data_IF_297111730432
#
_entry.id   IF_297111730432
#
_cell.length_a   1.000
_cell.length_b   1.000
_cell.length_c   1.000
_cell.angle_alpha   90.00
_cell.angle_beta   90.00
_cell.angle_gamma   90.00
#
_symmetry.space_group_name_H-M   'P 1'
#
loop_
_entity.id
_entity.type
_entity.pdbx_description
1 polymer ?
#
# COMPACT_ATOMS: atom_id res chain seq x y z
N UNK A 1 -18.61 5.71 -7.50
CA UNK A 1 -18.41 4.17 -7.53
C UNK A 1 -16.65 4.44 -7.87
N UNK A 2 -15.94 3.57 -6.74
CA UNK A 2 -14.70 3.43 -7.36
C UNK A 2 -14.28 1.52 -7.62
N UNK A 3 -13.47 1.82 -8.68
CA UNK A 3 -13.56 0.41 -9.52
C UNK A 3 -11.91 0.30 -9.27
N UNK A 4 -11.28 -1.26 -8.96
CA UNK A 4 -10.42 -1.71 -9.20
C UNK A 4 -9.06 -1.09 -10.88
N UNK A 5 -9.90 -1.14 -11.74
CA UNK A 5 -9.65 -0.58 -13.27
C UNK A 5 -9.59 1.31 -13.23
N UNK A 6 -10.20 1.75 -12.15
CA UNK A 6 -9.78 2.96 -12.27
C UNK A 6 -8.56 3.35 -11.63
N UNK A 7 -8.22 2.17 -10.28
CA UNK A 7 -6.69 1.90 -9.58
C UNK A 7 -5.39 1.62 -10.72
N UNK A 8 -5.68 0.90 -11.56
CA UNK A 8 -4.88 0.04 -12.69
C UNK A 8 -4.96 1.22 -13.48
N UNK A 9 -5.43 1.70 -14.07
CA UNK A 9 -5.49 2.78 -15.18
C UNK A 9 -4.88 4.40 -15.03
N UNK A 10 -4.64 4.28 -13.62
CA UNK A 10 -3.84 5.32 -12.56
C UNK A 10 -2.70 5.50 -12.50
N UNK A 11 -2.30 4.14 -12.06
CA UNK A 11 -1.38 3.20 -11.69
C UNK A 11 -0.21 3.52 -12.80
N UNK A 12 -0.69 2.75 -14.08
CA UNK A 12 0.20 2.72 -15.17
C UNK A 12 0.12 3.57 -15.78
N UNK A 13 -0.54 4.44 -15.81
CA UNK A 13 -0.45 6.18 -16.36
C UNK A 13 0.97 6.69 -15.93
N UNK A 14 1.08 6.54 -14.71
CA UNK A 14 2.52 7.13 -14.30
C UNK A 14 3.14 6.64 -14.39
N UNK A 15 3.45 5.15 -13.66
CA UNK A 15 4.93 4.39 -13.53
C UNK A 15 4.91 3.02 -14.90
N UNK A 16 3.98 3.05 -15.79
CA UNK A 16 4.55 2.18 -16.59
C UNK A 16 5.93 2.80 -17.34
N UNK A 17 5.49 3.74 -17.79
CA UNK A 17 7.35 4.29 -18.65
C UNK A 17 8.09 4.96 -17.59
N UNK A 18 7.62 5.28 -16.65
CA UNK A 18 9.04 5.96 -15.58
C UNK A 18 9.77 4.69 -15.04
N UNK A 19 8.58 4.19 -14.50
CA UNK A 19 9.57 2.94 -13.71
C UNK A 19 9.34 1.27 -14.09
N UNK A 20 8.96 1.14 -15.28
CA UNK A 20 9.17 0.04 -16.10
C UNK A 20 7.84 -0.63 -14.96
N UNK A 21 6.62 -0.73 -14.38
CA UNK A 21 6.04 -1.43 -13.40
C UNK A 21 4.72 -1.02 -13.82
N UNK A 22 3.71 -2.22 -13.96
CA UNK A 22 2.19 -2.37 -14.19
C UNK A 22 1.76 -3.07 -13.07
N UNK A 23 0.52 -2.52 -12.65
CA UNK A 23 -0.65 -2.85 -11.88
C UNK A 23 -1.53 -3.66 -12.09
N UNK A 24 -1.80 -4.77 -11.71
CA UNK A 24 -2.74 -5.94 -12.48
C UNK A 24 -3.63 -6.37 -10.95
N UNK A 25 -4.87 -6.46 -11.35
CA UNK A 25 -5.90 -7.05 -10.67
C UNK A 25 -6.32 -8.67 -10.74
N UNK A 26 -7.16 -8.72 -9.83
CA UNK A 26 -7.65 -10.34 -10.05
C UNK A 26 -6.41 -11.70 -9.85
N UNK A 27 -5.86 -11.54 -9.56
CA UNK A 27 -4.37 -12.19 -8.66
C UNK A 27 -5.07 -13.18 -7.52
N UNK A 28 -4.53 -14.17 -7.90
CA UNK A 28 -4.73 -15.82 -6.57
C UNK A 28 -3.86 -14.80 -5.17
N UNK A 29 -3.68 -14.59 -5.15
CA UNK A 29 -2.39 -14.00 -3.74
C UNK A 29 -1.48 -12.64 -4.79
N UNK A 30 -1.43 -11.48 -4.10
CA UNK A 30 -0.62 -10.65 -4.15
C UNK A 30 0.78 -11.02 -4.44
N UNK A 31 1.17 -10.36 -5.29
CA UNK A 31 2.96 -10.93 -5.71
C UNK A 31 3.30 -9.79 -6.50
N UNK A 32 4.22 -9.19 -6.35
CA UNK A 32 5.28 -8.52 -6.74
C UNK A 32 6.88 -9.27 -7.61
N UNK A 33 6.38 -9.21 -9.03
CA UNK A 33 7.20 -9.78 -10.28
C UNK A 33 8.32 -9.18 -10.97
N UNK A 34 9.64 -9.22 -10.55
CA UNK A 34 10.27 -8.31 -11.16
C UNK A 34 10.07 -8.78 -12.95
N UNK A 35 10.65 -7.91 -13.74
CA UNK A 35 10.59 -8.38 -14.91
C UNK A 35 11.82 -9.41 -15.13
N UNK A 36 11.89 -10.60 -16.43
CA UNK A 36 12.47 -11.01 -16.59
C UNK A 36 13.72 -10.87 -17.74
N UNK A 37 13.14 -9.72 -18.58
CA UNK A 37 13.54 -9.47 -19.91
C UNK A 37 13.12 -7.93 -20.73
N UNK A 38 14.61 -7.64 -21.50
CA UNK A 38 14.31 -6.51 -21.92
C UNK A 38 12.78 -5.92 -22.90
N UNK A 39 12.60 -4.97 -22.40
CA UNK A 39 10.66 -4.32 -22.82
C UNK A 39 9.95 -4.72 -22.11
N UNK A 40 9.88 -5.28 -21.03
CA UNK A 40 8.96 -5.69 -20.31
C UNK A 40 8.80 -5.10 -18.87
N UNK A 41 7.53 -5.05 -18.43
CA UNK A 41 7.32 -4.35 -17.06
C UNK A 41 7.51 -5.84 -16.28
N UNK A 42 7.85 -4.44 -14.74
CA UNK A 42 7.46 -5.18 -13.69
C UNK A 42 6.08 -5.74 -13.34
N UNK A 43 5.85 -6.37 -12.60
CA UNK A 43 4.04 -6.39 -12.11
C UNK A 43 3.78 -6.37 -10.96
N UNK A 44 3.36 -5.62 -10.46
CA UNK A 44 2.37 -5.66 -9.13
C UNK A 44 1.03 -6.38 -9.54
N UNK A 45 0.78 -7.60 -8.67
CA UNK A 45 -0.60 -8.32 -8.71
C UNK A 45 -1.39 -7.77 -7.16
N UNK A 46 -2.68 -7.93 -7.10
CA UNK A 46 -3.53 -7.92 -6.45
C UNK A 46 -4.29 -8.89 -6.15
N UNK A 47 -5.06 -9.60 -5.13
CA UNK A 47 -6.10 -10.30 -4.76
C UNK A 47 -7.46 -9.91 -5.46
N UNK A 48 -8.44 -10.88 -5.77
CA UNK A 48 -9.91 -11.27 -6.13
C UNK A 48 -9.91 -9.22 -6.27
N UNK A 49 -9.38 -9.06 -6.72
CA UNK A 49 -10.05 -7.50 -7.47
C UNK A 49 -10.51 -6.57 -6.24
N UNK A 50 -9.81 -6.42 -5.10
CA UNK A 50 -10.22 -6.04 -3.64
C UNK A 50 -9.65 -4.43 -3.89
N UNK A 51 -10.39 -2.97 -3.79
CA UNK A 51 -9.64 -2.04 -4.13
C UNK A 51 -8.62 -1.57 -3.06
N UNK A 52 -8.88 -2.26 -1.98
CA UNK A 52 -8.04 -1.59 -0.92
C UNK A 52 -6.09 -3.03 -1.19
N UNK A 53 -6.66 -3.99 -1.41
CA UNK A 53 -5.65 -4.88 -1.55
C UNK A 53 -4.46 -4.19 -2.81
N UNK A 54 -4.91 -3.33 -3.54
CA UNK A 54 -4.62 -2.82 -4.71
C UNK A 54 -4.03 -1.60 -3.84
N UNK A 55 -4.26 -0.73 -3.06
CA UNK A 55 -3.63 0.23 -2.73
C UNK A 55 -2.69 -0.08 -1.53
N UNK A 56 -2.94 -1.45 -1.07
CA UNK A 56 -1.52 -2.15 -0.49
C UNK A 56 -0.57 -2.24 -1.12
N UNK A 57 -0.53 -3.32 -1.98
CA UNK A 57 0.61 -3.23 -2.91
C UNK A 57 1.04 -2.23 -3.38
N UNK A 58 0.26 -1.03 -3.88
CA UNK A 58 1.09 -0.18 -4.46
C UNK A 58 2.07 0.86 -3.00
N UNK A 59 1.41 0.80 -1.88
CA UNK A 59 2.19 0.66 -0.48
C UNK A 59 3.67 0.48 -0.11
N UNK A 60 3.53 -1.10 -0.30
CA UNK A 60 4.78 -1.79 -0.30
C UNK A 60 5.41 -1.23 -1.48
N UNK A 61 5.24 -1.41 -2.70
CA UNK A 61 5.87 -0.99 -3.91
C UNK A 61 6.65 0.80 -4.15
N UNK A 62 6.02 1.34 -3.23
CA UNK A 62 6.15 2.35 -3.19
C UNK A 62 7.73 2.80 -1.77
N UNK A 63 7.77 1.73 -1.19
CA UNK A 63 8.42 1.83 0.09
C UNK A 63 10.25 0.82 -0.31
N UNK A 64 9.86 -0.16 -1.61
CA UNK A 64 10.52 -0.71 -1.84
C UNK A 64 11.75 -0.20 -2.75
N UNK A 65 13.09 0.28 -2.23
CA UNK A 65 14.10 0.47 -2.91
C UNK A 65 14.56 -0.78 -4.35
N UNK A 66 15.55 -0.33 -4.93
CA UNK A 66 15.74 -0.71 -6.84
C UNK A 66 16.36 -1.76 -5.96
N UNK A 67 17.31 -2.28 -5.19
CA UNK A 67 17.60 -3.93 -5.49
C UNK A 67 16.70 -4.60 -4.37
N UNK A 68 15.65 -4.40 -4.07
CA UNK A 68 14.52 -4.96 -3.75
C UNK A 68 13.52 -5.05 -5.00
N UNK A 69 12.89 -4.16 -5.11
CA UNK A 69 12.50 -4.65 -6.70
C UNK A 69 13.29 -5.40 -8.08
N UNK A 70 14.08 -5.70 -7.65
CA UNK A 70 14.69 -7.41 -8.32
C UNK A 70 14.37 -8.85 -7.93
N UNK A 71 13.72 -8.27 -6.64
CA UNK A 71 13.11 -9.79 -5.89
C UNK A 71 11.94 -9.78 -6.01
N UNK A 72 11.55 -11.83 -6.17
CA UNK A 72 9.93 -11.54 -5.96
C UNK A 72 9.32 -11.45 -4.53
N UNK A 73 8.53 -10.22 -4.31
CA UNK A 73 7.49 -9.64 -3.33
C UNK A 73 8.91 -8.67 -2.50
N UNK A 74 9.28 -8.18 -3.36
CA UNK A 74 10.81 -7.15 -2.50
C UNK A 74 11.53 -7.86 -1.69
N UNK A 75 11.48 -9.23 -2.13
CA UNK A 75 12.55 -10.36 -1.14
C UNK A 75 12.01 -10.51 0.17
N UNK A 76 10.92 -10.23 0.96
CA UNK A 76 10.01 -10.40 1.74
C UNK A 76 9.42 -12.18 1.82
N UNK A 77 9.62 -12.33 2.68
CA UNK A 77 8.97 -14.06 3.28
C UNK A 77 7.81 -13.58 3.54
N UNK A 78 6.73 -14.78 2.75
CA UNK A 78 5.73 -14.95 3.87
C UNK A 78 5.69 -15.98 4.81
N UNK A 79 4.97 -15.33 5.88
CA UNK A 79 5.05 -16.34 6.80
C UNK A 79 2.90 -16.43 7.32
N UNK A 80 2.80 -17.79 6.79
CA UNK A 80 1.69 -18.20 7.24
C UNK A 80 0.76 -17.54 8.22
N UNK A 81 -1.00 -17.96 8.13
CA UNK A 81 -1.45 -17.60 9.23
C UNK A 81 -0.87 -18.56 10.57
N UNK A 82 -1.29 -18.21 11.87
CA UNK A 82 -1.29 -18.91 12.96
C UNK A 82 0.23 -18.03 13.40
N UNK A 83 0.67 -16.86 13.22
CA UNK A 83 1.80 -16.16 14.01
C UNK A 83 1.51 -16.22 15.71
N UNK A 84 2.91 -16.45 16.12
CA UNK A 84 2.91 -15.53 17.59
C UNK A 84 2.54 -14.30 17.57
N UNK A 85 2.86 -14.07 19.19
CA UNK A 85 2.49 -12.58 19.38
C UNK A 85 3.82 -11.48 18.74
N UNK A 86 4.83 -12.47 19.34
CA UNK A 86 6.32 -12.23 19.34
C UNK A 86 6.46 -11.80 17.29
N UNK A 87 5.93 -12.82 16.45
CA UNK A 87 6.29 -12.99 15.12
C UNK A 87 4.71 -11.99 14.67
N UNK A 88 3.51 -11.70 15.09
CA UNK A 88 3.14 -10.45 14.71
C UNK A 88 3.37 -9.17 15.17
N UNK A 89 3.99 -9.20 16.49
CA UNK A 89 4.77 -7.74 16.21
C UNK A 89 5.94 -7.42 15.36
N UNK A 90 6.79 -8.04 15.02
CA UNK A 90 7.43 -8.06 14.08
C UNK A 90 6.66 -7.63 12.98
N UNK A 91 5.74 -8.20 12.43
CA UNK A 91 5.02 -7.79 11.38
C UNK A 91 4.56 -6.63 11.40
N UNK A 92 3.81 -5.89 12.32
CA UNK A 92 3.25 -5.01 12.72
C UNK A 92 3.97 -3.81 12.55
N UNK A 93 5.62 -3.90 13.02
CA UNK A 93 6.33 -3.72 12.63
C UNK A 93 6.75 -2.66 11.23
N UNK A 94 7.30 -3.88 10.60
CA UNK A 94 7.31 -3.31 9.35
C UNK A 94 6.58 -3.20 8.38
N UNK A 95 4.60 -3.58 9.14
CA UNK A 95 3.55 -2.59 8.42
C UNK A 95 3.72 -1.17 8.66
N UNK A 96 3.91 -0.59 9.50
CA UNK A 96 3.50 0.40 9.82
C UNK A 96 3.73 1.94 8.83
N UNK A 97 4.73 1.40 8.57
CA UNK A 97 5.19 2.78 6.69
C UNK A 97 3.94 2.45 5.86
N UNK A 98 3.71 0.99 5.38
CA UNK A 98 3.21 0.35 4.08
C UNK A 98 1.41 1.10 4.68
N UNK A 99 1.43 0.50 5.83
CA UNK A 99 -0.63 0.83 6.49
C UNK A 99 -0.51 3.12 6.25
N UNK A 100 0.48 3.51 6.63
CA UNK A 100 0.62 4.68 6.46
C UNK A 100 0.26 5.00 5.09
N UNK A 101 0.50 4.75 4.26
CA UNK A 101 0.96 5.18 2.52
C UNK A 101 -0.52 4.66 2.15
N UNK A 102 -0.71 3.56 2.78
CA UNK A 102 -2.51 2.77 2.10
C UNK A 102 -3.24 3.73 2.90
N UNK A 103 -3.31 4.59 4.03
CA UNK A 103 -3.91 5.59 4.25
C UNK A 103 -4.33 6.80 3.73
N UNK A 104 -2.98 7.14 3.27
CA UNK A 104 -2.87 8.41 2.55
C UNK A 104 -3.88 8.26 1.35
N UNK A 105 -3.24 6.80 0.52
CA UNK A 105 -4.24 6.54 -1.16
C UNK A 105 -5.29 6.49 -0.39
N UNK A 106 -6.14 5.59 0.69
CA UNK A 106 -7.50 6.12 0.95
C UNK A 106 -8.40 7.23 0.94
N UNK A 107 -7.29 8.03 1.40
CA UNK A 107 -8.31 9.40 1.96
C UNK A 107 -8.04 10.03 0.34
N UNK A 108 -7.05 9.74 -0.58
CA UNK A 108 -7.01 10.43 -1.61
C UNK A 108 -8.02 10.29 -2.97
N UNK A 109 -8.56 8.71 -2.54
CA UNK A 109 -9.67 7.97 -3.20
C UNK A 109 -11.22 8.50 -2.08
N UNK A 110 -11.04 8.93 -0.96
CA UNK A 110 -12.26 8.89 -0.62
C UNK A 110 -13.03 7.83 -0.12
N UNK A 111 -12.16 6.45 0.51
CA UNK A 111 -12.61 5.50 0.59
C UNK A 111 -12.48 5.18 2.30
N UNK A 112 -13.00 4.81 3.06
CA UNK A 112 -12.65 4.46 4.07
C UNK A 112 -11.53 3.48 4.68
N UNK A 113 -10.59 3.61 5.42
CA UNK A 113 -9.26 2.99 5.81
C UNK A 113 -9.73 2.10 7.09
N UNK A 114 -9.11 0.94 6.96
CA UNK A 114 -8.78 0.35 7.74
C UNK A 114 -7.60 -0.37 8.27
N UNK A 115 -6.86 -0.46 9.14
CA UNK A 115 -5.70 -0.77 9.49
C UNK A 115 -5.87 -2.61 9.67
N UNK A 116 -4.89 -3.26 8.30
CA UNK A 116 -5.16 -4.43 8.80
C UNK A 116 -3.92 -5.51 9.56
N UNK A 117 -4.00 -6.31 10.28
CA UNK A 117 -3.15 -7.02 11.19
C UNK A 117 -2.64 -8.33 10.40
N UNK A 118 -3.39 -8.88 9.38
CA UNK A 118 -3.12 -9.93 8.20
C UNK A 118 -2.82 -10.75 8.91
N UNK A 119 -4.25 -11.67 9.70
CA UNK A 119 -4.20 -12.65 10.84
C UNK A 119 -5.71 -13.19 11.37
N UNK A 120 -5.59 -14.18 10.03
CA UNK A 120 -7.10 -14.51 9.69
C UNK A 120 -7.68 -15.41 11.26
N UNK A 121 -6.56 -16.16 11.90
CA UNK A 121 -7.26 -17.25 13.17
C UNK A 121 -6.58 -17.17 14.35
N UNK A 122 -6.41 -16.02 14.93
CA UNK A 122 -6.36 -15.55 16.21
C UNK A 122 -7.69 -14.59 16.45
N UNK A 123 -7.92 -13.87 15.47
CA UNK A 123 -9.28 -12.84 15.69
C UNK A 123 -8.67 -12.26 16.38
N UNK A 124 -7.50 -11.31 16.70
CA UNK A 124 -6.84 -10.51 17.05
C UNK A 124 -6.50 -9.47 15.90
N UNK A 125 -7.55 -8.33 16.16
CA UNK A 125 -7.43 -7.22 15.66
C UNK A 125 -6.11 -6.67 15.30
N UNK A 126 -5.80 -5.44 15.08
CA UNK A 126 -4.51 -4.39 14.71
C UNK A 126 -4.30 -4.24 16.44
N UNK A 127 -3.45 -4.28 17.07
CA UNK A 127 -3.03 -3.88 18.36
C UNK A 127 -3.16 -2.46 18.44
N UNK A 128 -3.41 -1.91 19.93
CA UNK A 128 -3.16 -0.31 19.89
C UNK A 128 -2.15 0.64 19.45
N UNK A 129 -0.96 -0.05 19.77
CA UNK A 129 0.36 0.22 19.81
C UNK A 129 0.55 0.27 18.17
N UNK A 130 0.21 -0.56 17.35
CA UNK A 130 0.02 -0.37 16.13
C UNK A 130 -0.45 0.64 15.12
N UNK A 131 -1.88 0.71 15.57
CA UNK A 131 -2.44 1.81 15.50
C UNK A 131 -1.83 3.32 15.50
N UNK A 132 -1.63 3.42 16.97
CA UNK A 132 -0.61 4.34 17.49
C UNK A 132 0.72 4.56 16.23
N UNK A 133 1.20 3.70 16.54
CA UNK A 133 2.82 3.99 15.20
C UNK A 133 2.27 4.29 14.02
N UNK A 134 1.11 3.60 13.17
CA UNK A 134 0.66 3.74 11.87
C UNK A 134 0.00 5.85 12.08
N UNK A 135 -0.44 6.25 12.79
CA UNK A 135 -1.36 7.23 12.78
C UNK A 135 0.29 8.20 13.00
N UNK A 136 1.17 7.68 13.74
CA UNK A 136 2.67 8.85 14.04
C UNK A 136 3.37 8.85 13.24
N UNK A 137 3.20 7.82 12.23
CA UNK A 137 3.99 7.33 10.77
C UNK A 137 3.43 8.62 9.87
N UNK A 138 1.53 8.47 10.00
CA UNK A 138 1.17 9.45 9.13
C UNK A 138 1.36 10.92 9.22
N UNK A 139 1.60 11.51 10.40
CA UNK A 139 1.81 12.59 11.13
C UNK A 139 3.17 13.07 10.62
N UNK A 140 4.25 12.05 10.70
CA UNK A 140 5.22 12.28 10.31
C UNK A 140 5.65 12.47 8.44
N UNK A 141 4.89 12.06 8.25
CA UNK A 141 4.80 12.33 6.36
C UNK A 141 3.70 13.13 5.92
N UNK A 142 2.91 13.97 6.99
CA UNK A 142 2.30 15.18 6.38
C UNK A 142 3.67 16.36 6.64
N UNK A 143 4.30 16.19 7.72
CA UNK A 143 5.64 17.13 8.27
C UNK A 143 6.25 17.07 7.29
N UNK A 144 6.97 15.81 7.06
CA UNK A 144 8.15 15.77 6.07
C UNK A 144 8.08 15.70 4.62
N UNK A 145 6.74 15.34 3.98
CA UNK A 145 6.52 14.69 2.95
C UNK A 145 6.19 13.11 2.61
N UNK A 146 5.32 12.63 1.92
CA UNK A 146 5.34 11.59 1.48
C UNK A 146 6.73 10.68 0.79
N UNK A 147 7.02 9.45 0.38
CA UNK A 147 7.92 9.21 -0.55
C UNK A 147 7.77 9.31 -1.77
N UNK A 148 8.63 9.85 -2.63
CA UNK A 148 8.28 10.33 -4.31
C UNK A 148 7.50 9.72 -4.91
N UNK A 149 7.39 8.00 -5.33
CA UNK A 149 6.54 7.19 -5.53
C UNK A 149 4.33 7.54 -4.85
N UNK A 150 4.92 7.57 -3.47
CA UNK A 150 3.81 7.72 -3.18
C UNK A 150 2.96 9.08 -2.94
N UNK A 151 4.03 9.95 -2.99
CA UNK A 151 3.05 11.54 -3.00
C UNK A 151 2.63 11.52 -5.25
N UNK A 152 3.36 10.99 -5.64
CA UNK A 152 3.02 11.29 -6.93
C UNK A 152 1.82 10.62 -7.36
N UNK A 153 1.63 9.65 -6.78
CA UNK A 153 0.42 8.25 -7.18
C UNK A 153 -0.67 9.23 -6.35
N UNK A 154 -0.60 9.42 -4.90
CA UNK A 154 -1.66 9.65 -3.84
C UNK A 154 -2.04 10.99 -5.15
N UNK A 155 -1.40 12.39 -5.31
CA UNK A 155 -1.88 13.16 -6.23
C UNK A 155 -2.48 12.77 -7.33
N UNK A 156 -2.07 11.89 -7.94
CA UNK A 156 -2.45 11.77 -9.29
C UNK A 156 -4.21 11.06 -8.93
N UNK A 157 -4.61 9.98 -7.55
CA UNK A 157 -5.74 9.83 -6.63
C UNK A 157 -6.54 11.19 -7.12
N UNK A 158 -6.28 11.93 -5.87
CA UNK A 158 -6.95 12.84 -5.91
C UNK A 158 -7.01 13.82 -6.91
N UNK A 159 -6.08 14.33 -8.08
CA UNK A 159 -7.32 14.76 -9.67
C UNK A 159 -8.36 13.69 -9.99
N UNK A 160 -7.49 12.15 -10.35
CA UNK A 160 -8.90 11.26 -10.94
C UNK A 160 -9.99 11.52 -10.25
N UNK A 161 -10.09 11.54 -8.73
CA UNK A 161 -11.25 11.24 -7.65
C UNK A 161 -12.04 12.97 -7.38
N UNK A 162 -10.90 14.04 -8.00
CA UNK A 162 -11.21 15.23 -7.81
C UNK A 162 -11.20 15.43 -6.16
N UNK A 163 -10.78 15.09 -5.32
CA UNK A 163 -10.28 15.36 -3.86
C UNK A 163 -9.60 16.52 -3.36
N UNK A 164 -9.94 17.48 -2.82
CA UNK A 164 -9.01 18.61 -2.16
C UNK A 164 -7.70 18.04 -1.65
N UNK A 165 -6.58 18.88 -1.80
CA UNK A 165 -5.22 18.14 -0.96
C UNK A 165 -5.07 18.27 0.19
N UNK A 166 -4.84 16.92 0.83
CA UNK A 166 -4.78 16.31 2.15
C UNK A 166 -3.80 17.13 2.97
N UNK A 167 -4.40 17.28 4.10
CA UNK A 167 -3.65 18.32 5.59
C UNK A 167 -4.24 17.02 6.49
N UNK A 168 -3.32 17.34 7.81
CA UNK A 168 -3.32 17.10 8.71
C UNK A 168 -4.96 16.83 9.50
N UNK A 169 -5.79 17.70 9.19
CA UNK A 169 -7.35 17.79 9.16
C UNK A 169 -8.28 16.34 8.79
N UNK A 170 -7.66 15.82 7.34
CA UNK A 170 -7.95 14.50 6.81
C UNK A 170 -7.91 13.30 7.75
N UNK A 171 -7.05 13.01 8.77
CA UNK A 171 -6.63 12.04 9.55
C UNK A 171 -6.58 11.89 11.13
N UNK A 172 -7.66 11.45 11.63
CA UNK A 172 -8.01 11.59 13.02
C UNK A 172 -7.81 9.59 13.78
N UNK A 173 -6.69 10.15 14.62
CA UNK A 173 -6.82 8.28 15.33
C UNK A 173 -8.00 7.93 15.66
N UNK A 174 -9.07 8.47 15.51
CA UNK A 174 -10.82 7.52 15.85
C UNK A 174 -10.78 6.98 14.35
N UNK A 175 -10.15 7.55 13.32
CA UNK A 175 -10.53 6.78 12.47
C UNK A 175 -10.08 4.87 12.12
N UNK A 176 -8.90 4.59 12.96
CA UNK A 176 -7.85 3.52 13.08
C UNK A 176 -8.42 2.55 13.84
#
# INVERSE_FOLDING_TARGET
MHTCEDLIRVFNALFLNTEATELEGGGVEPIYQPSTGAGRAHKIVFTSDYFSSGLHEVAHWCLAGKERRKQIDFGYWYNPDGRTAVQQQEFERVEVKPQAIEWFFSKSVGIKFRVSADNLQNDLGASVAFKRAVYTQTLAYIQNGLPTRAARFSEALREFYRKAPLSNENFSYSDL
#
